data_IF_168448156469
#
_entry.id   IF_168448156469
#
_cell.length_a   1.000
_cell.length_b   1.000
_cell.length_c   1.000
_cell.angle_alpha   90.00
_cell.angle_beta   90.00
_cell.angle_gamma   90.00
#
_symmetry.space_group_name_H-M   'P 1'
#
loop_
_entity.id
_entity.type
_entity.pdbx_description
1 polymer ?
#
# COMPACT_ATOMS: atom_id res chain seq x y z
N UNK A 1 20.70 -9.97 11.04
CA UNK A 1 19.78 -9.58 12.01
C UNK A 1 19.08 -8.04 11.87
N UNK A 2 20.49 -7.00 11.93
CA UNK A 2 20.09 -5.13 11.89
C UNK A 2 19.02 -5.17 10.99
N UNK A 3 19.20 -5.21 9.50
CA UNK A 3 17.71 -5.07 8.75
C UNK A 3 16.20 -5.82 9.44
N UNK A 4 16.35 -6.85 9.81
CA UNK A 4 14.94 -7.03 9.99
C UNK A 4 14.40 -6.25 11.69
N UNK A 5 15.57 -5.95 12.49
CA UNK A 5 15.46 -4.85 13.76
C UNK A 5 14.47 -3.35 12.98
N UNK A 6 15.40 -3.03 11.56
CA UNK A 6 15.10 -1.78 11.01
C UNK A 6 13.54 -1.99 10.38
N UNK A 7 13.27 -2.82 9.70
CA UNK A 7 12.07 -3.46 9.39
C UNK A 7 11.07 -3.16 10.49
N UNK A 8 10.95 -3.69 11.72
CA UNK A 8 10.06 -3.78 12.80
C UNK A 8 9.79 -2.23 13.38
N UNK A 9 11.49 -1.97 13.43
CA UNK A 9 11.11 -0.12 13.74
C UNK A 9 10.77 0.33 12.87
N UNK A 10 10.69 0.31 11.34
CA UNK A 10 10.18 0.86 10.25
C UNK A 10 10.63 2.69 10.58
N UNK A 11 12.26 3.31 10.12
CA UNK A 11 12.72 4.55 10.35
C UNK A 11 12.77 5.06 9.94
N UNK A 12 11.90 6.42 9.93
CA UNK A 12 11.88 7.97 8.99
C UNK A 12 12.66 7.74 7.83
N UNK A 13 14.61 7.79 8.36
CA UNK A 13 15.70 7.43 7.36
C UNK A 13 16.34 6.17 7.97
N UNK A 14 16.66 5.45 7.04
CA UNK A 14 17.09 4.36 6.96
C UNK A 14 18.89 4.61 6.41
N UNK A 15 19.80 4.96 6.73
CA UNK A 15 21.11 4.57 5.85
C UNK A 15 21.99 2.99 6.32
N UNK A 16 22.26 3.09 5.03
CA UNK A 16 23.27 1.24 4.81
C UNK A 16 23.95 1.51 3.88
N UNK A 17 25.13 1.62 5.10
CA UNK A 17 26.73 2.00 4.80
C UNK A 17 27.51 1.08 5.26
N UNK A 18 27.32 0.13 4.59
CA UNK A 18 28.29 -1.38 4.20
C UNK A 18 28.68 -1.87 3.03
N UNK A 19 29.71 -2.75 3.15
CA UNK A 19 30.13 -3.89 2.17
C UNK A 19 28.98 -3.97 0.94
N UNK A 20 28.41 -4.41 1.63
CA UNK A 20 27.20 -5.14 1.22
C UNK A 20 26.06 -4.53 1.14
N UNK A 21 25.96 -2.84 0.71
CA UNK A 21 24.53 -1.83 0.91
C UNK A 21 23.67 -2.22 0.42
N UNK A 22 23.81 -3.06 -1.14
CA UNK A 22 23.24 -3.23 -2.22
C UNK A 22 22.14 -4.66 -1.73
N UNK A 23 22.52 -5.28 -1.34
CA UNK A 23 22.31 -6.92 -0.66
C UNK A 23 21.18 -6.87 0.09
N UNK A 24 21.79 -5.82 0.99
CA UNK A 24 20.39 -5.54 2.45
C UNK A 24 19.86 -4.34 2.14
N UNK A 25 19.76 -3.70 1.14
CA UNK A 25 18.41 -2.82 0.59
C UNK A 25 17.36 -3.88 0.02
N UNK A 26 17.53 -4.63 -0.47
CA UNK A 26 16.50 -5.01 -1.39
C UNK A 26 15.59 -6.32 -0.13
N UNK A 27 16.09 -5.78 0.98
CA UNK A 27 15.29 -6.81 2.57
C UNK A 27 14.64 -5.82 2.94
N UNK A 28 15.07 -4.39 2.46
CA UNK A 28 14.22 -3.48 3.62
C UNK A 28 12.79 -3.70 3.30
N UNK A 29 11.89 -3.24 4.13
CA UNK A 29 10.32 -3.46 3.55
C UNK A 29 9.79 -2.35 4.12
N UNK A 30 10.05 -1.74 5.33
CA UNK A 30 9.72 -0.62 6.01
C UNK A 30 10.83 0.39 6.65
N UNK A 31 10.71 1.65 5.34
CA UNK A 31 11.48 2.86 5.81
C UNK A 31 10.95 4.18 5.38
N UNK A 32 10.71 5.38 6.07
CA UNK A 32 10.24 6.38 5.06
C UNK A 32 11.08 6.58 3.54
N UNK A 33 12.59 6.64 4.30
CA UNK A 33 13.65 6.90 2.76
C UNK A 33 14.65 5.90 3.34
N UNK A 34 15.25 5.50 2.20
CA UNK A 34 16.76 4.56 2.27
C UNK A 34 17.62 5.03 1.89
N UNK A 35 19.22 5.60 2.25
CA UNK A 35 20.34 5.99 2.13
C UNK A 35 21.33 4.91 1.73
N UNK A 36 21.82 4.57 0.19
CA UNK A 36 22.28 3.25 0.22
C UNK A 36 24.01 4.01 -0.54
N UNK A 37 24.83 2.83 0.92
CA UNK A 37 26.48 3.33 0.26
C UNK A 37 26.91 4.71 0.88
N UNK A 38 27.92 4.76 1.00
CA UNK A 38 28.62 5.60 1.91
C UNK A 38 28.47 7.26 1.23
N UNK A 39 28.23 7.55 0.45
CA UNK A 39 28.34 8.74 -0.24
C UNK A 39 26.28 9.30 -0.02
N UNK A 40 25.54 7.90 0.03
CA UNK A 40 24.12 8.72 0.21
C UNK A 40 24.08 9.60 1.86
N UNK A 41 23.70 10.52 1.68
CA UNK A 41 22.90 10.79 2.73
C UNK A 41 21.74 11.45 3.09
N UNK A 42 20.94 11.70 4.37
CA UNK A 42 20.11 12.26 4.43
C UNK A 42 19.89 14.09 3.14
N UNK A 43 20.61 15.05 3.91
CA UNK A 43 20.74 16.24 3.45
C UNK A 43 20.58 16.22 1.59
N UNK A 44 20.67 15.02 0.87
CA UNK A 44 21.35 14.92 -0.13
C UNK A 44 19.55 14.78 -0.76
N UNK A 45 19.13 14.02 0.48
CA UNK A 45 17.49 13.60 -0.09
C UNK A 45 16.73 14.56 0.36
N UNK A 46 17.05 15.28 1.08
CA UNK A 46 16.34 16.43 1.23
C UNK A 46 16.20 17.73 0.57
N UNK A 47 17.41 18.09 0.10
CA UNK A 47 17.95 19.01 -0.56
C UNK A 47 17.90 19.14 -2.37
N UNK A 48 18.96 17.94 -2.54
CA UNK A 48 19.23 17.33 -4.07
C UNK A 48 18.73 16.73 -5.08
N UNK A 49 19.05 15.16 -4.42
CA UNK A 49 18.49 14.18 -5.04
C UNK A 49 17.56 13.63 -5.57
N UNK A 50 15.82 14.81 -5.37
CA UNK A 50 14.82 14.40 -6.10
C UNK A 50 14.18 13.58 -5.01
N UNK A 51 14.15 12.84 -3.76
CA UNK A 51 13.18 12.04 -2.49
C UNK A 51 12.90 13.25 -1.91
N UNK A 52 11.79 12.68 -1.33
CA UNK A 52 10.97 13.92 -0.56
C UNK A 52 11.51 13.58 1.08
N UNK A 53 11.56 15.07 1.80
CA UNK A 53 11.60 15.33 3.23
C UNK A 53 10.38 14.73 4.23
N UNK A 54 9.07 15.15 3.34
CA UNK A 54 7.88 14.57 4.40
C UNK A 54 7.69 13.66 4.26
N UNK A 55 8.29 12.81 5.18
CA UNK A 55 8.16 11.01 5.35
C UNK A 55 7.40 10.31 6.69
N UNK A 56 7.01 9.80 7.04
CA UNK A 56 6.29 9.02 7.91
C UNK A 56 7.16 8.56 9.06
N UNK A 57 6.52 9.21 10.18
CA UNK A 57 7.37 9.26 11.55
C UNK A 57 7.07 8.43 12.36
N UNK A 58 7.52 7.99 13.67
CA UNK A 58 6.79 7.06 14.63
C UNK A 58 6.82 5.84 14.30
N UNK A 59 7.59 5.18 13.21
CA UNK A 59 7.22 3.86 12.56
C UNK A 59 5.66 3.74 11.82
N UNK A 60 5.52 5.06 11.64
CA UNK A 60 4.40 4.98 10.37
C UNK A 60 5.08 4.32 9.43
N UNK A 61 6.17 4.37 9.35
CA UNK A 61 6.76 3.76 7.63
C UNK A 61 6.26 2.17 7.84
N UNK A 62 6.03 1.44 8.54
CA UNK A 62 5.16 0.02 8.01
C UNK A 62 3.62 0.20 7.53
N UNK A 63 3.12 1.43 7.41
CA UNK A 63 2.05 1.74 6.79
C UNK A 63 1.97 2.48 5.54
N UNK A 64 2.94 3.80 5.87
CA UNK A 64 2.43 5.13 4.95
C UNK A 64 3.85 5.04 4.13
N UNK A 65 3.92 5.16 3.42
CA UNK A 65 4.99 5.76 1.97
C UNK A 65 5.23 7.85 2.32
N UNK A 66 6.34 8.05 2.21
CA UNK A 66 6.60 9.60 2.27
C UNK A 66 5.18 9.94 1.02
N UNK A 67 5.68 11.49 1.30
CA UNK A 67 4.91 12.22 -0.02
C UNK A 67 5.18 12.36 -1.71
N UNK A 68 4.25 11.37 -1.83
CA UNK A 68 4.71 11.33 -3.47
C UNK A 68 3.81 12.10 -4.39
N UNK A 69 3.69 11.87 -5.62
CA UNK A 69 2.85 11.91 -6.76
C UNK A 69 1.61 11.38 -6.57
N UNK A 70 1.86 10.04 -5.86
CA UNK A 70 0.50 9.33 -6.01
C UNK A 70 -0.39 10.02 -4.80
N UNK A 71 0.24 10.76 -3.71
CA UNK A 71 -0.43 11.64 -2.32
C UNK A 71 -1.33 12.63 -3.45
N UNK A 72 -1.31 13.41 -4.53
CA UNK A 72 -1.82 14.25 -4.95
C UNK A 72 -2.68 13.24 -6.46
N UNK A 73 -2.90 12.26 -6.49
CA UNK A 73 -3.66 11.56 -7.47
C UNK A 73 -4.63 10.76 -6.51
N UNK A 74 -6.08 10.80 -7.09
CA UNK A 74 -7.38 9.69 -6.76
C UNK A 74 -7.32 8.91 -7.89
N UNK A 75 -7.30 7.97 -7.50
CA UNK A 75 -7.60 6.69 -7.61
C UNK A 75 -9.16 6.03 -7.53
N UNK A 76 -10.04 5.94 -8.97
CA UNK A 76 -11.18 5.41 -9.08
C UNK A 76 -11.57 4.34 -9.78
N UNK A 77 -12.50 3.64 -8.93
CA UNK A 77 -12.71 2.01 -10.15
C UNK A 77 -13.99 2.61 -10.60
N UNK A 78 -13.63 1.81 -11.58
CA UNK A 78 -15.41 2.12 -12.59
C UNK A 78 -15.16 0.00 -12.98
N UNK A 79 -17.09 0.14 -12.96
CA UNK A 79 -16.96 -1.58 -12.74
C UNK A 79 -18.04 -1.11 -13.09
N UNK A 80 -18.16 -2.45 -14.62
CA UNK A 80 -19.43 -2.81 -15.16
C UNK A 80 -19.45 -4.09 -15.07
N UNK A 81 -20.51 -4.80 -15.01
CA UNK A 81 -20.86 -6.33 -14.56
C UNK A 81 -21.94 -6.29 -15.78
N UNK A 82 -21.93 -7.61 -16.53
CA UNK A 82 -22.64 -8.00 -17.54
C UNK A 82 -23.63 -9.05 -17.51
N UNK A 83 -24.90 -9.30 -18.02
CA UNK A 83 -25.95 -10.09 -17.36
C UNK A 83 -25.25 -11.11 -16.89
N UNK A 84 -24.52 -12.25 -17.93
CA UNK A 84 -24.01 -13.60 -17.74
C UNK A 84 -22.97 -13.52 -16.20
N UNK A 85 -22.21 -12.08 -16.09
CA UNK A 85 -21.43 -11.69 -14.99
C UNK A 85 -22.37 -12.05 -13.79
N UNK A 86 -23.26 -11.31 -13.70
CA UNK A 86 -23.87 -11.12 -12.74
C UNK A 86 -24.96 -12.39 -12.20
N UNK A 87 -24.96 -12.97 -13.29
CA UNK A 87 -25.71 -14.14 -12.71
C UNK A 87 -24.49 -15.58 -12.28
N UNK A 88 -23.35 -15.43 -13.02
CA UNK A 88 -22.09 -16.12 -12.15
C UNK A 88 -21.87 -15.65 -10.78
N UNK A 89 -21.72 -14.54 -10.14
CA UNK A 89 -21.54 -14.46 -9.11
C UNK A 89 -22.43 -14.45 -8.25
N UNK A 90 -23.79 -13.89 -8.58
CA UNK A 90 -24.97 -12.98 -7.90
C UNK A 90 -25.01 -13.62 -6.37
N UNK A 91 -24.92 -15.16 -6.60
CA UNK A 91 -25.38 -16.25 -5.26
C UNK A 91 -24.21 -16.31 -4.29
N UNK A 92 -22.63 -16.05 -4.99
CA UNK A 92 -22.01 -15.88 -3.98
C UNK A 92 -21.69 -14.76 -3.24
N UNK A 93 -22.40 -13.75 -4.02
CA UNK A 93 -22.36 -11.91 -3.07
C UNK A 93 -23.49 -12.05 -2.38
N UNK A 94 -24.69 -12.16 -2.10
CA UNK A 94 -25.70 -12.58 -1.80
C UNK A 94 -25.39 -13.48 -0.25
N UNK A 95 -24.36 -14.41 -0.76
CA UNK A 95 -23.78 -15.47 0.49
C UNK A 95 -23.26 -14.67 1.34
N UNK A 96 -22.17 -13.95 0.73
CA UNK A 96 -21.15 -13.08 1.71
C UNK A 96 -22.08 -12.30 2.24
N UNK A 97 -22.90 -11.36 1.48
CA UNK A 97 -24.06 -10.01 2.49
C UNK A 97 -24.53 -10.57 3.12
N UNK A 98 -25.30 -11.74 3.10
CA UNK A 98 -26.08 -12.27 4.30
C UNK A 98 -25.54 -12.60 5.39
N UNK A 99 -24.10 -12.93 5.35
CA UNK A 99 -23.00 -13.76 6.30
C UNK A 99 -22.71 -12.24 7.20
N UNK A 100 -22.72 -11.13 6.45
CA UNK A 100 -21.93 -9.73 7.18
C UNK A 100 -23.56 -9.23 7.60
N UNK A 101 -24.65 -9.62 7.41
CA UNK A 101 -25.95 -9.07 7.90
C UNK A 101 -26.11 -7.62 7.17
N UNK A 102 -25.66 -7.93 5.78
CA UNK A 102 -25.83 -6.37 5.46
C UNK A 102 -27.43 -6.97 3.59
N UNK A 103 -28.52 -6.67 4.88
CA UNK A 103 -29.42 -7.32 3.92
C UNK A 103 -29.84 -6.38 2.43
N UNK A 104 -29.10 -5.06 2.64
CA UNK A 104 -29.35 -3.96 1.69
C UNK A 104 -28.42 -4.23 0.47
N UNK A 105 -27.25 -4.65 0.86
CA UNK A 105 -26.50 -5.64 -0.58
C UNK A 105 -26.88 -6.43 -0.83
N UNK A 106 -27.17 -7.51 0.02
CA UNK A 106 -28.02 -8.82 -0.73
C UNK A 106 -28.83 -8.00 -1.52
N UNK A 107 -30.07 -7.77 -1.38
CA UNK A 107 -31.59 -7.48 -1.91
C UNK A 107 -30.95 -6.43 -3.41
N UNK A 108 -29.93 -5.60 -3.38
CA UNK A 108 -29.07 -5.18 -4.67
C UNK A 108 -29.09 -6.03 -5.44
N UNK A 109 -28.81 -6.98 -4.95
CA UNK A 109 -27.99 -8.06 -6.49
C UNK A 109 -29.69 -8.93 -6.32
N UNK A 110 -30.27 -9.33 -5.64
CA UNK A 110 -31.33 -10.14 -5.63
C UNK A 110 -32.33 -9.45 -6.88
N UNK A 111 -32.81 -8.17 -6.37
CA UNK A 111 -33.86 -7.00 -7.42
C UNK A 111 -33.64 -7.29 -9.02
N UNK A 112 -31.80 -7.53 -8.85
CA UNK A 112 -31.11 -7.71 -10.59
C UNK A 112 -31.11 -8.87 -11.03
N UNK A 113 -31.18 -10.10 -10.38
CA UNK A 113 -31.02 -11.43 -10.76
C UNK A 113 -32.87 -11.94 -11.04
N UNK A 114 -33.59 -11.06 -10.22
CA UNK A 114 -35.11 -11.03 -10.48
C UNK A 114 -35.79 -11.01 -11.94
N UNK A 115 -34.87 -9.80 -12.31
CA UNK A 115 -35.27 -8.73 -13.47
C UNK A 115 -34.85 -9.86 -15.07
N UNK A 116 -33.75 -10.58 -14.66
CA UNK A 116 -32.94 -11.47 -15.67
C UNK A 116 -33.49 -12.29 -16.17
#
# INVERSE_FOLDING_TARGET
>A
QAIRLSNIWAPEHLIISTDDCDRLAEKVVNAGSVFIGKYACESAGDYASGTNHTLPTNGAANAYSGLNMDSFMKKITFQTISETGIRTIGSAIETMAAAEQLDAHKNAVTVRLQQL
#
